data_IF_087814617765
#
_entry.id   IF_087814617765
#
_cell.length_a   1.000
_cell.length_b   1.000
_cell.length_c   1.000
_cell.angle_alpha   90.00
_cell.angle_beta   90.00
_cell.angle_gamma   90.00
#
_symmetry.space_group_name_H-M   'P 1'
#
loop_
_entity.id
_entity.type
_entity.pdbx_description
1 polymer ?
#
# COMPACT_ATOMS: atom_id res chain seq x y z
N UNK A 1 -10.13 7.13 10.30
CA UNK A 1 -11.06 5.81 9.86
C UNK A 1 -10.10 4.64 10.35
N UNK A 2 -10.09 3.97 11.68
CA UNK A 2 -9.46 2.93 12.36
C UNK A 2 -9.74 1.36 11.74
N UNK A 3 -10.89 1.04 10.49
CA UNK A 3 -10.71 0.28 9.99
C UNK A 3 -10.10 0.28 8.96
N UNK A 4 -9.90 1.11 7.93
CA UNK A 4 -9.06 1.33 7.06
C UNK A 4 -7.37 1.35 7.07
N UNK A 5 -7.16 1.43 8.39
CA UNK A 5 -5.58 1.66 9.40
C UNK A 5 -5.71 0.07 9.27
N UNK A 6 -6.23 -0.37 10.10
CA UNK A 6 -6.55 -2.39 10.55
C UNK A 6 -6.52 -2.98 9.20
N UNK A 7 -6.88 -2.70 7.93
CA UNK A 7 -7.35 -3.52 7.14
C UNK A 7 -5.54 -2.84 6.42
N UNK A 8 -5.01 -2.30 5.82
CA UNK A 8 -3.90 -2.00 5.65
C UNK A 8 -2.82 -2.41 6.07
N UNK A 9 -2.85 -2.77 7.67
CA UNK A 9 -1.59 -3.52 8.69
C UNK A 9 -2.27 -4.59 8.23
N UNK A 10 -2.95 -5.08 7.90
CA UNK A 10 -3.12 -6.74 7.56
C UNK A 10 -3.03 -6.78 6.19
N UNK A 11 -3.20 -6.18 5.23
CA UNK A 11 -3.15 -6.31 3.90
C UNK A 11 -0.90 -5.98 3.83
N UNK A 12 -0.19 -5.32 4.38
CA UNK A 12 1.05 -5.25 4.53
C UNK A 12 1.76 -6.45 4.89
N UNK A 13 1.05 -7.45 6.10
CA UNK A 13 1.27 -8.54 6.30
C UNK A 13 1.25 -9.97 5.25
N UNK A 14 0.29 -9.61 4.96
CA UNK A 14 -0.29 -10.69 3.76
C UNK A 14 0.86 -11.06 2.23
N UNK A 15 0.54 -9.25 1.83
CA UNK A 15 1.44 -8.74 0.67
C UNK A 15 3.41 -8.65 0.78
N UNK A 16 3.23 -8.26 1.61
CA UNK A 16 4.79 -7.82 2.19
C UNK A 16 5.43 -8.47 3.27
N UNK A 17 4.91 -9.35 3.67
CA UNK A 17 5.54 -10.39 4.90
C UNK A 17 5.53 -9.46 6.19
N UNK A 18 5.35 -8.27 6.52
CA UNK A 18 5.43 -7.56 7.80
C UNK A 18 4.94 -8.38 8.80
N UNK A 19 5.54 -8.38 9.91
CA UNK A 19 4.64 -8.85 11.45
C UNK A 19 3.76 -7.41 11.45
N UNK A 20 2.84 -7.70 12.24
CA UNK A 20 1.79 -6.50 12.74
C UNK A 20 2.03 -5.87 13.61
N UNK A 21 3.25 -6.67 14.54
CA UNK A 21 3.77 -5.65 15.66
C UNK A 21 4.95 -4.57 15.21
N UNK A 22 5.15 -4.69 13.61
CA UNK A 22 6.11 -4.15 13.44
C UNK A 22 5.37 -2.70 12.85
N UNK A 23 3.86 -2.69 12.78
CA UNK A 23 3.06 -1.37 12.15
C UNK A 23 2.36 -1.46 12.74
N UNK A 24 2.57 -0.25 13.61
CA UNK A 24 1.85 0.80 14.54
C UNK A 24 0.38 1.54 13.79
N UNK A 25 -0.84 1.09 14.42
CA UNK A 25 -2.21 1.66 13.70
C UNK A 25 -1.72 3.30 13.68
N UNK A 26 -1.22 4.22 14.93
CA UNK A 26 -1.13 5.73 14.65
C UNK A 26 -0.26 5.69 13.46
N UNK A 27 0.84 5.38 13.43
CA UNK A 27 1.69 5.57 12.28
C UNK A 27 1.32 5.69 10.78
N UNK A 28 -0.07 5.19 10.49
CA UNK A 28 -0.97 5.10 9.37
C UNK A 28 -1.08 6.26 9.13
N UNK A 29 -0.61 7.33 8.64
CA UNK A 29 -1.24 8.68 8.42
C UNK A 29 -2.12 8.69 7.55
N UNK A 30 -3.57 9.27 7.42
CA UNK A 30 -4.70 9.48 6.13
C UNK A 30 -4.25 11.03 5.71
N UNK A 31 -4.14 10.80 4.22
CA UNK A 31 -3.67 11.99 3.76
C UNK A 31 -5.38 12.51 2.91
N UNK A 32 -5.96 11.52 2.03
CA UNK A 32 -6.88 12.16 1.73
C UNK A 32 -8.09 10.65 1.54
N UNK A 33 -9.33 11.03 0.55
CA UNK A 33 -9.89 9.93 -0.43
C UNK A 33 -10.33 10.46 -1.73
N UNK A 34 -9.92 9.66 -2.53
CA UNK A 34 -10.24 9.38 -4.04
C UNK A 34 -11.31 8.86 -4.78
N UNK A 35 -12.42 9.27 -5.29
CA UNK A 35 -13.53 8.50 -5.93
C UNK A 35 -12.46 8.11 -7.82
N UNK A 36 -12.65 7.10 -7.97
CA UNK A 36 -11.97 6.73 -9.38
C UNK A 36 -12.94 5.37 -9.63
N UNK A 37 -12.65 5.46 -11.06
CA UNK A 37 -13.04 4.10 -12.15
C UNK A 37 -12.10 4.04 -12.94
N UNK A 38 -11.18 2.80 -13.28
CA UNK A 38 -10.57 2.47 -13.45
C UNK A 38 -10.49 0.90 -14.44
N UNK A 39 -10.78 0.69 -15.91
CA UNK A 39 -11.06 -0.55 -16.55
C UNK A 39 -8.94 -0.82 -16.71
N UNK A 40 -9.22 -2.13 -16.47
CA UNK A 40 -8.26 -3.16 -16.65
C UNK A 40 -8.12 -4.16 -17.72
N UNK A 41 -9.19 -4.46 -18.40
CA UNK A 41 -9.72 -5.38 -19.42
C UNK A 41 -10.80 -5.37 -19.63
N UNK A 42 -11.69 -5.99 -20.99
CA UNK A 42 -12.85 -5.91 -21.06
C UNK A 42 -13.85 -6.37 -20.07
N UNK A 43 -13.31 -7.45 -19.28
CA UNK A 43 -14.44 -7.86 -18.10
C UNK A 43 -13.97 -7.46 -16.69
N UNK A 44 -12.50 -6.86 -16.02
CA UNK A 44 -12.16 -6.30 -15.31
C UNK A 44 -11.73 -5.17 -15.17
N UNK A 45 -11.98 -4.32 -13.82
CA UNK A 45 -11.86 -3.34 -13.37
C UNK A 45 -12.19 -2.54 -11.84
N UNK A 46 -11.43 -1.78 -11.96
CA UNK A 46 -12.20 -0.90 -10.39
C UNK A 46 -13.05 0.09 -10.42
N UNK A 47 -13.52 0.47 -9.21
CA UNK A 47 -14.74 2.08 -8.82
C UNK A 47 -14.92 1.85 -7.51
N UNK A 48 -13.32 2.56 -6.77
CA UNK A 48 -13.32 2.92 -5.61
C UNK A 48 -13.28 4.26 -5.14
N UNK A 49 -13.70 4.46 -3.33
CA UNK A 49 -13.60 5.52 -2.91
C UNK A 49 -12.38 5.04 -2.04
N UNK A 50 -11.04 5.50 -2.94
CA UNK A 50 -9.90 4.79 -2.19
C UNK A 50 -9.06 5.80 -1.20
N UNK A 51 -8.53 5.34 0.00
CA UNK A 51 -8.22 5.90 0.94
C UNK A 51 -6.41 6.01 1.15
N UNK A 52 -5.98 7.29 0.44
CA UNK A 52 -4.58 7.64 0.66
C UNK A 52 -3.68 7.46 2.12
N UNK A 53 -3.08 6.09 2.05
CA UNK A 53 -2.49 6.45 3.54
C UNK A 53 -0.97 6.58 3.80
N UNK A 54 -0.14 6.80 4.29
CA UNK A 54 1.46 6.89 4.79
C UNK A 54 1.74 6.83 5.97
N UNK A 55 2.84 5.63 5.63
CA UNK A 55 3.71 5.32 7.16
C UNK A 55 4.82 6.40 6.96
N UNK A 56 5.66 7.17 7.74
CA UNK A 56 6.59 7.61 7.38
C UNK A 56 8.01 6.93 8.26
N UNK A 57 9.39 6.64 7.35
CA UNK A 57 10.61 6.48 8.31
C UNK A 57 10.08 4.85 8.61
N UNK A 58 9.66 4.21 7.61
CA UNK A 58 9.70 2.42 7.84
C UNK A 58 10.72 2.04 7.57
N UNK A 59 11.36 1.22 8.60
CA UNK A 59 12.38 1.11 8.56
C UNK A 59 12.58 -0.54 8.57
N UNK A 60 11.54 -1.40 8.12
CA UNK A 60 11.63 -3.01 8.25
C UNK A 60 11.85 -3.44 6.71
N UNK A 61 12.40 -5.12 6.75
CA UNK A 61 12.47 -5.79 5.31
C UNK A 61 11.60 -6.66 5.59
N UNK A 62 11.18 -6.08 4.41
CA UNK A 62 10.05 -7.11 3.93
C UNK A 62 10.27 -8.58 3.33
N UNK A 63 9.01 -9.45 3.57
CA UNK A 63 9.50 -10.97 3.18
C UNK A 63 8.54 -11.33 2.05
N UNK A 64 8.36 -10.99 0.56
CA UNK A 64 7.25 -11.18 -0.38
C UNK A 64 6.55 -12.10 -0.15
N UNK A 65 5.18 -12.34 -0.43
CA UNK A 65 4.53 -13.08 -0.85
C UNK A 65 4.40 -12.65 -2.57
N UNK A 66 4.81 -14.38 -3.24
CA UNK A 66 5.22 -13.96 -4.56
C UNK A 66 4.00 -14.33 -5.31
N UNK A 67 2.81 -14.59 -4.83
CA UNK A 67 1.58 -15.07 -5.33
C UNK A 67 0.92 -13.28 -5.47
N UNK A 68 1.17 -12.77 -4.38
CA UNK A 68 0.59 -11.08 -4.87
C UNK A 68 1.59 -9.98 -5.20
N UNK A 69 2.72 -10.45 -5.09
CA UNK A 69 4.12 -8.88 -5.10
C UNK A 69 5.10 -9.76 -5.98
N UNK A 70 5.36 -9.34 -6.98
CA UNK A 70 6.73 -10.10 -7.62
C UNK A 70 7.67 -9.08 -7.86
N UNK A 71 8.12 -8.08 -7.46
CA UNK A 71 9.34 -7.16 -6.68
C UNK A 71 8.72 -5.84 -6.20
N UNK A 72 9.80 -5.60 -5.80
CA UNK A 72 9.94 -4.34 -5.00
C UNK A 72 11.38 -3.58 -5.06
N UNK A 73 11.05 -2.00 -5.36
CA UNK A 73 12.26 -0.96 -5.03
C UNK A 73 11.75 0.17 -4.30
N UNK A 74 13.09 0.29 -3.89
CA UNK A 74 13.11 1.49 -2.82
C UNK A 74 13.55 2.88 -3.97
N UNK A 75 12.65 3.73 -4.36
CA UNK A 75 13.04 5.03 -4.92
C UNK A 75 13.21 6.43 -4.31
N UNK A 76 13.81 7.25 -4.12
CA UNK A 76 13.58 8.60 -4.27
C UNK A 76 12.76 9.21 -5.07
N UNK A 77 12.95 10.68 -4.82
CA UNK A 77 11.94 11.42 -5.80
C UNK A 77 12.18 11.51 -7.22
N UNK A 78 13.28 11.39 -7.44
CA UNK A 78 14.05 11.85 -8.77
C UNK A 78 13.58 10.37 -9.41
N UNK A 79 14.21 9.16 -8.87
CA UNK A 79 14.05 7.88 -9.56
C UNK A 79 12.46 7.78 -9.86
N UNK A 80 11.70 8.01 -8.62
CA UNK A 80 9.69 8.16 -9.50
C UNK A 80 9.52 8.68 -10.31
N UNK A 81 10.31 9.67 -10.64
CA UNK A 81 9.92 10.47 -11.58
C UNK A 81 10.07 10.04 -13.06
N UNK A 82 11.69 9.48 -12.97
CA UNK A 82 11.92 8.99 -13.76
C UNK A 82 11.37 7.33 -14.20
N UNK A 83 10.19 6.99 -13.42
CA UNK A 83 9.32 6.02 -13.60
C UNK A 83 8.25 6.04 -14.47
N UNK A 84 7.37 7.45 -14.51
CA UNK A 84 6.09 7.87 -14.80
C UNK A 84 6.37 8.31 -15.86
#
# INVERSE_FOLDING_TARGET
AIGVRRAAQRKLVHELGFKAEQINLDDIHYMGRFLYKAESNDQWGEHELDYALVIRNFDAVPNLNPEEVAEIKYVNQKQLQDMI
#
